data_IF_580620736758
#
_entry.id   IF_580620736758
#
_cell.length_a   1.000
_cell.length_b   1.000
_cell.length_c   1.000
_cell.angle_alpha   90.00
_cell.angle_beta   90.00
_cell.angle_gamma   90.00
#
_symmetry.space_group_name_H-M   'P 1'
#
loop_
_entity.id
_entity.type
_entity.pdbx_description
1 polymer ?
#
# COMPACT_ATOMS: atom_id res chain seq x y z
N UNK A 1 8.07 -28.52 3.87
CA UNK A 1 8.06 -27.13 4.27
C UNK A 1 7.53 -26.22 3.64
N UNK A 2 6.37 -25.88 4.37
CA UNK A 2 5.79 -24.11 3.78
C UNK A 2 6.35 -23.00 4.27
N UNK A 3 7.36 -22.16 3.92
CA UNK A 3 7.85 -21.28 4.25
C UNK A 3 6.93 -20.07 4.24
N UNK A 4 6.23 -19.97 5.78
CA UNK A 4 4.87 -19.26 5.77
C UNK A 4 5.63 -17.43 5.36
N UNK A 5 5.56 -17.02 4.13
CA UNK A 5 5.62 -15.86 3.88
C UNK A 5 4.60 -14.88 4.65
N UNK A 6 5.69 -13.74 5.42
CA UNK A 6 5.21 -12.91 5.33
C UNK A 6 5.33 -11.07 4.82
N UNK A 7 4.26 -10.18 4.71
CA UNK A 7 4.66 -9.45 4.08
C UNK A 7 4.72 -8.02 4.86
N UNK A 8 5.64 -7.18 4.53
CA UNK A 8 5.46 -6.12 5.46
C UNK A 8 4.49 -4.68 4.31
N UNK A 9 3.84 -4.26 4.91
CA UNK A 9 3.13 -2.96 4.88
C UNK A 9 3.59 -1.96 5.05
N UNK A 10 3.67 -0.57 4.52
CA UNK A 10 3.82 0.44 4.63
C UNK A 10 3.09 1.67 3.90
N UNK A 11 3.37 2.69 4.72
CA UNK A 11 3.09 3.99 4.30
C UNK A 11 3.69 5.19 4.40
N UNK A 12 4.20 5.89 3.84
CA UNK A 12 4.44 7.04 3.71
C UNK A 12 4.28 8.51 2.66
N UNK A 13 4.42 9.32 2.96
CA UNK A 13 4.52 11.02 2.58
C UNK A 13 5.74 11.58 1.75
N UNK A 14 5.87 11.26 0.47
CA UNK A 14 6.79 11.87 -0.14
C UNK A 14 6.55 13.57 -0.44
N UNK A 15 7.76 14.71 -0.26
CA UNK A 15 7.30 15.46 -1.44
C UNK A 15 8.33 15.70 -2.33
N UNK A 16 7.88 15.86 -3.83
CA UNK A 16 8.68 15.46 -4.99
C UNK A 16 9.36 17.16 -4.93
N UNK A 17 9.64 17.50 -4.78
CA UNK A 17 9.95 19.17 -4.64
C UNK A 17 10.92 19.46 -4.07
N UNK A 18 11.17 18.34 -2.84
CA UNK A 18 12.31 18.51 -1.83
C UNK A 18 12.76 17.22 -1.44
N UNK A 19 12.10 16.37 -2.03
CA UNK A 19 12.91 15.09 -1.64
C UNK A 19 12.33 14.76 -0.16
N UNK A 20 11.87 15.26 0.49
CA UNK A 20 11.75 14.52 1.96
C UNK A 20 10.72 13.85 2.11
N UNK A 21 10.48 12.89 3.29
CA UNK A 21 9.94 11.60 2.99
C UNK A 21 9.64 11.41 4.72
N UNK A 22 8.10 11.13 4.57
CA UNK A 22 7.64 11.12 6.49
C UNK A 22 7.20 10.06 6.17
N UNK A 23 7.58 9.39 7.48
CA UNK A 23 6.99 7.91 7.75
C UNK A 23 5.53 7.80 8.58
N UNK A 24 4.63 7.46 7.71
CA UNK A 24 3.51 7.63 8.38
C UNK A 24 2.68 6.21 9.11
N UNK A 25 2.91 5.01 8.93
CA UNK A 25 2.85 3.94 9.91
C UNK A 25 3.35 2.71 8.46
N UNK A 26 3.71 1.34 9.65
CA UNK A 26 4.04 -0.02 9.16
C UNK A 26 3.51 -0.80 9.30
N UNK A 27 3.33 -2.26 8.94
CA UNK A 27 2.16 -3.66 9.79
C UNK A 27 2.86 -4.26 8.94
N UNK A 28 3.17 -5.77 9.95
CA UNK A 28 3.97 -7.45 8.95
C UNK A 28 2.02 -7.96 9.36
N UNK A 29 2.02 -8.50 8.38
CA UNK A 29 0.49 -9.44 7.61
C UNK A 29 1.34 -11.02 7.37
N UNK A 30 0.59 -11.73 7.45
CA UNK A 30 0.44 -13.05 6.89
C UNK A 30 0.00 -13.63 6.18
N UNK A 31 -0.56 -13.02 4.94
CA UNK A 31 -1.18 -13.42 3.54
C UNK A 31 -1.12 -12.15 2.88
N UNK A 32 -1.15 -12.39 1.60
CA UNK A 32 -1.21 -10.95 1.05
C UNK A 32 -2.88 -10.16 1.26
N UNK A 33 -3.90 -11.07 1.32
CA UNK A 33 -5.38 -10.56 1.74
C UNK A 33 -4.95 -9.79 2.55
N UNK A 34 -4.22 -9.57 3.59
CA UNK A 34 -4.21 -9.52 4.92
C UNK A 34 -3.95 -8.17 4.67
N UNK A 35 -2.14 -8.40 3.87
CA UNK A 35 -1.54 -7.38 3.19
C UNK A 35 -2.48 -5.95 2.58
N UNK A 36 -2.91 -6.72 1.38
CA UNK A 36 -4.14 -5.34 0.54
C UNK A 36 -5.40 -4.69 1.74
N UNK A 37 -6.00 -5.80 3.09
CA UNK A 37 -6.50 -4.93 3.52
C UNK A 37 -5.91 -4.00 4.45
N UNK A 38 -4.68 -4.05 4.74
CA UNK A 38 -4.12 -2.98 5.14
C UNK A 38 -4.03 -2.02 4.39
N UNK A 39 -3.64 -1.84 2.97
CA UNK A 39 -3.69 -0.91 2.08
C UNK A 39 -4.56 -0.19 2.03
N UNK A 40 -6.32 -0.79 2.36
CA UNK A 40 -6.94 0.03 1.62
C UNK A 40 -7.78 0.25 3.32
N UNK A 41 -7.69 0.26 4.77
CA UNK A 41 -7.61 0.53 5.52
C UNK A 41 -6.70 2.36 5.49
N UNK A 42 -5.39 2.07 5.09
CA UNK A 42 -4.35 3.50 5.16
C UNK A 42 -5.24 4.06 4.25
N UNK A 43 -5.27 3.90 2.71
CA UNK A 43 -6.37 4.48 1.91
C UNK A 43 -7.60 5.92 2.29
N UNK A 44 -8.09 4.69 2.98
CA UNK A 44 -9.62 5.24 3.61
C UNK A 44 -9.41 6.13 4.28
N UNK A 45 -7.90 6.05 5.66
CA UNK A 45 -7.56 7.12 6.64
C UNK A 45 -7.06 8.33 5.65
N UNK A 46 -6.06 7.93 4.62
CA UNK A 46 -5.60 9.05 3.91
C UNK A 46 -7.03 9.71 3.06
N UNK A 47 -7.75 9.30 2.23
CA UNK A 47 -8.99 9.85 1.74
C UNK A 47 -9.98 10.96 2.82
N UNK A 48 -9.89 10.42 4.17
CA UNK A 48 -10.58 11.16 5.02
C UNK A 48 -9.63 12.29 5.29
N UNK A 49 -9.06 12.99 4.82
CA UNK A 49 -8.37 13.99 5.34
C UNK A 49 -8.26 14.90 3.91
N UNK A 50 -8.17 14.27 2.99
CA UNK A 50 -8.37 14.69 1.45
C UNK A 50 -9.35 15.70 1.10
N UNK A 51 -8.97 17.20 0.41
CA UNK A 51 -10.28 17.52 0.12
C UNK A 51 -10.94 16.66 -0.83
N UNK A 52 -12.12 16.50 -1.66
CA UNK A 52 -13.08 15.85 -2.20
C UNK A 52 -12.58 15.64 -3.44
N UNK A 53 -12.28 16.25 -4.40
CA UNK A 53 -11.99 16.39 -5.61
C UNK A 53 -10.34 15.08 -5.72
N UNK A 54 -9.67 15.32 -4.61
CA UNK A 54 -8.87 13.92 -4.53
C UNK A 54 -8.93 13.05 -3.82
N UNK A 55 -9.94 12.83 -3.14
CA UNK A 55 -10.32 11.89 -2.21
C UNK A 55 -11.15 10.76 -3.69
N UNK A 56 -11.79 11.78 -4.37
CA UNK A 56 -12.47 10.30 -5.53
C UNK A 56 -11.48 9.15 -6.38
N UNK A 57 -10.62 9.50 -6.84
CA UNK A 57 -9.57 8.44 -7.05
C UNK A 57 -9.39 7.25 -6.29
N UNK A 58 -8.92 7.81 -4.81
CA UNK A 58 -8.57 7.04 -3.84
C UNK A 58 -10.33 5.91 -3.59
N UNK A 59 -11.12 6.56 -3.42
CA UNK A 59 -12.63 5.99 -2.98
C UNK A 59 -12.79 5.11 -4.54
N UNK A 60 -12.19 5.29 -5.42
CA UNK A 60 -12.59 4.69 -7.24
C UNK A 60 -11.56 3.36 -7.23
N UNK A 61 -10.25 3.56 -6.10
CA UNK A 61 -9.35 2.68 -5.94
C UNK A 61 -9.94 1.09 -5.62
N UNK A 62 -10.60 2.20 -4.18
CA UNK A 62 -10.73 1.17 -3.33
C UNK A 62 -12.26 0.36 -3.61
N UNK A 63 -13.00 0.33 -4.32
CA UNK A 63 -14.16 -0.22 -5.10
C UNK A 63 -13.39 -0.99 -6.51
N UNK A 64 -12.41 -0.63 -6.86
CA UNK A 64 -11.84 -1.55 -8.01
C UNK A 64 -11.23 -2.59 -8.05
N UNK A 65 -12.60 -4.00 -8.43
CA UNK A 65 -11.80 -5.20 -8.16
C UNK A 65 -10.68 -5.64 -8.97
N UNK A 66 -10.47 -5.26 -10.06
CA UNK A 66 -9.62 -5.60 -11.39
C UNK A 66 -8.18 -5.22 -10.47
N UNK A 67 -8.18 -3.98 -9.67
CA UNK A 67 -6.84 -3.47 -9.09
C UNK A 67 -6.16 -4.46 -8.33
N UNK A 68 -7.44 -4.65 -7.11
CA UNK A 68 -7.43 -5.61 -6.01
C UNK A 68 -6.66 -6.87 -6.68
N UNK A 69 -7.52 -7.64 -7.35
CA UNK A 69 -7.02 -9.14 -8.37
C UNK A 69 -5.58 -9.23 -8.51
N UNK A 70 -5.48 -7.59 -9.23
CA UNK A 70 -3.75 -7.45 -9.39
C UNK A 70 -2.76 -7.50 -8.46
N UNK A 71 -3.16 -6.68 -7.69
CA UNK A 71 -2.76 -6.47 -6.25
C UNK A 71 -2.08 -8.23 -5.77
N UNK A 72 -3.46 -8.76 -5.47
CA UNK A 72 -2.96 -9.71 -4.42
C UNK A 72 -2.51 -10.77 -5.12
N UNK A 73 -2.22 -10.80 -6.78
CA UNK A 73 -1.51 -11.87 -7.98
C UNK A 73 -0.02 -11.05 -7.83
N UNK A 74 0.12 -9.90 -7.84
CA UNK A 74 1.50 -9.70 -7.35
C UNK A 74 2.29 -9.95 -5.88
N UNK A 75 1.51 -9.55 -5.44
CA UNK A 75 1.95 -9.92 -4.05
C UNK A 75 1.98 -11.89 -3.76
N UNK A 76 0.81 -12.69 -4.04
CA UNK A 76 1.04 -14.11 -4.16
C UNK A 76 2.02 -14.28 -4.89
N UNK A 77 2.86 -13.90 -5.80
CA UNK A 77 3.84 -14.33 -6.75
C UNK A 77 5.22 -13.74 -5.90
N UNK A 78 5.16 -12.96 -4.59
CA UNK A 78 6.53 -12.48 -4.25
C UNK A 78 6.78 -11.29 -5.03
N UNK A 79 6.21 -10.45 -5.72
CA UNK A 79 6.70 -8.98 -6.00
C UNK A 79 6.47 -8.11 -5.21
N UNK A 80 6.68 -6.79 -4.49
CA UNK A 80 5.82 -6.05 -4.11
C UNK A 80 4.93 -5.18 -4.82
N UNK A 81 3.77 -4.89 -4.07
CA UNK A 81 2.68 -3.78 -5.05
C UNK A 81 2.58 -2.54 -4.09
N UNK A 82 2.56 -1.54 -5.01
CA UNK A 82 2.74 -0.21 -4.61
C UNK A 82 0.93 0.52 -4.95
N UNK A 83 0.29 1.28 -4.33
CA UNK A 83 -0.46 2.39 -4.89
C UNK A 83 -0.32 3.76 -4.36
N UNK A 84 0.05 4.63 -5.33
CA UNK A 84 0.01 5.86 -4.99
C UNK A 84 -1.09 7.08 -4.71
N UNK A 85 -1.38 7.77 -3.71
CA UNK A 85 -2.49 8.67 -3.83
C UNK A 85 -1.62 10.21 -3.72
N UNK A 86 -2.18 11.04 -5.42
CA UNK A 86 -1.27 12.70 -5.43
C UNK A 86 -2.36 12.80 -4.39
N UNK A 87 -1.41 14.10 -3.89
CA UNK A 87 -2.16 15.10 -2.89
C UNK A 87 -1.28 17.11 -3.42
N UNK A 88 -1.97 17.67 -4.31
CA UNK A 88 -0.88 18.53 -4.64
C UNK A 88 0.55 18.51 -4.66
N UNK A 89 1.40 18.79 -3.38
CA UNK A 89 2.73 18.67 -3.44
C UNK A 89 3.22 17.36 -2.67
N UNK A 90 2.36 16.61 -2.21
CA UNK A 90 2.54 15.15 -1.60
C UNK A 90 2.23 14.69 -2.20
N UNK A 91 3.10 12.91 -2.32
CA UNK A 91 2.33 11.76 -3.04
C UNK A 91 2.50 10.90 -1.80
N UNK A 92 1.36 10.29 -1.27
CA UNK A 92 1.34 9.11 -0.33
C UNK A 92 2.04 7.88 -1.05
N UNK A 93 2.78 7.25 -0.56
CA UNK A 93 2.91 5.89 -1.20
C UNK A 93 2.74 4.66 -0.29
N UNK A 94 1.10 3.87 -0.81
CA UNK A 94 0.53 2.59 0.28
C UNK A 94 1.45 1.45 -0.93
N UNK A 95 2.82 0.60 0.43
CA UNK A 95 3.38 -0.26 -0.09
C UNK A 95 2.93 -1.88 0.30
N UNK A 96 3.22 -2.55 -0.11
CA UNK A 96 2.93 -4.29 0.53
C UNK A 96 4.23 -5.02 -0.76
N UNK A 97 4.95 -5.07 1.01
CA UNK A 97 6.32 -6.36 -0.02
C UNK A 97 6.58 -7.41 1.04
N UNK A 98 6.48 -8.52 -0.20
CA UNK A 98 6.70 -10.41 0.51
C UNK A 98 8.33 -9.93 1.44
N UNK A 99 8.26 -10.33 2.61
CA UNK A 99 8.97 -10.77 3.65
C UNK A 99 10.03 -11.95 3.06
N UNK A 100 10.88 -12.06 2.07
CA UNK A 100 11.63 -13.18 1.93
C UNK A 100 12.38 -13.49 3.27
N UNK A 101 12.02 -14.67 4.01
CA UNK A 101 12.93 -15.53 5.44
C UNK A 101 14.36 -15.57 4.49
N UNK A 102 15.64 -14.75 4.18
CA UNK A 102 16.38 -15.31 3.65
C UNK A 102 17.33 -16.87 5.17
N UNK A 103 16.95 -16.99 4.27
CA UNK A 103 18.02 -18.42 4.99
C UNK A 103 19.64 -18.23 5.05
N UNK A 104 20.51 -18.28 6.41
CA UNK A 104 21.54 -18.43 6.58
C UNK A 104 22.07 -19.71 5.71
#
# INVERSE_FOLDING_TARGET
MLSTRAYWCEAIAHTPDDGRTFWLAAHHTSSPRLALRWLHIRARHISDQLDPPAARPVLAWLHDDQAHEHALTVLAHGAPYSHTIPDDAVRYLLTARPLTRQHP
#
